data_IF_298952670706
#
_entry.id   IF_298952670706
#
_cell.length_a   1.000
_cell.length_b   1.000
_cell.length_c   1.000
_cell.angle_alpha   90.00
_cell.angle_beta   90.00
_cell.angle_gamma   90.00
#
_symmetry.space_group_name_H-M   'P 1'
#
loop_
_entity.id
_entity.type
_entity.pdbx_description
1 polymer ?
#
# COMPACT_ATOMS: atom_id res chain seq x y z
N UNK A 1 10.83 6.55 -6.61
CA UNK A 1 10.04 5.78 -7.76
C UNK A 1 8.61 5.31 -6.61
N UNK A 2 7.30 5.69 -7.79
CA UNK A 2 6.08 4.84 -7.00
C UNK A 2 6.31 4.05 -7.21
N UNK A 3 5.56 2.80 -6.61
CA UNK A 3 5.46 1.61 -6.81
C UNK A 3 4.38 1.23 -8.01
N UNK A 4 5.20 0.45 -8.72
CA UNK A 4 4.93 -0.31 -9.90
C UNK A 4 3.86 -1.00 -9.45
N UNK A 5 2.74 -1.24 -9.90
CA UNK A 5 1.77 -2.40 -9.60
C UNK A 5 1.48 -3.57 -10.72
N UNK A 6 1.01 -2.80 -11.94
CA UNK A 6 1.19 -3.59 -13.43
C UNK A 6 2.01 -3.80 -14.12
N UNK A 7 3.07 -4.65 -14.41
CA UNK A 7 4.24 -4.37 -15.61
C UNK A 7 3.86 -5.00 -16.99
N UNK A 8 3.69 -4.38 -17.96
CA UNK A 8 3.06 -4.62 -19.31
C UNK A 8 4.16 -4.61 -20.30
N UNK A 9 4.57 -5.75 -20.84
CA UNK A 9 5.62 -6.45 -21.71
C UNK A 9 5.17 -6.74 -22.77
N UNK A 10 5.01 -5.94 -23.78
CA UNK A 10 4.91 -7.06 -25.20
C UNK A 10 6.19 -6.98 -26.08
N UNK A 11 6.54 -8.42 -26.45
CA UNK A 11 7.61 -9.13 -27.25
C UNK A 11 7.37 -9.90 -28.37
N UNK A 12 7.46 -9.57 -29.79
CA UNK A 12 7.62 -9.55 -30.93
C UNK A 12 8.47 -10.74 -30.64
N UNK A 13 8.41 -12.30 -31.30
CA UNK A 13 9.57 -13.66 -31.71
C UNK A 13 9.84 -13.29 -32.67
N UNK A 14 11.14 -12.00 -32.60
CA UNK A 14 12.16 -11.93 -33.45
C UNK A 14 12.54 -10.19 -33.24
N UNK A 15 13.86 -10.53 -32.64
CA UNK A 15 15.18 -9.54 -32.33
C UNK A 15 13.96 -8.28 -32.56
N UNK A 16 14.40 -7.12 -32.18
CA UNK A 16 13.81 -5.35 -31.63
C UNK A 16 12.49 -5.43 -31.96
N UNK A 17 11.99 -4.97 -30.32
CA UNK A 17 11.05 -3.95 -29.78
C UNK A 17 10.55 -4.22 -28.86
N UNK A 18 11.25 -4.17 -27.22
CA UNK A 18 9.76 -4.69 -26.48
C UNK A 18 9.44 -3.81 -25.80
N UNK A 19 8.04 -3.24 -26.21
CA UNK A 19 7.18 -2.15 -25.66
C UNK A 19 6.87 -2.75 -24.18
N UNK A 20 7.08 -1.93 -23.40
CA UNK A 20 6.99 -2.47 -21.68
C UNK A 20 6.55 -0.76 -21.60
N UNK A 21 5.19 -0.88 -20.81
CA UNK A 21 4.93 -0.07 -19.76
C UNK A 21 4.17 -0.44 -18.54
N UNK A 22 4.65 0.31 -17.62
CA UNK A 22 4.47 0.12 -15.85
C UNK A 22 3.40 1.25 -15.67
N UNK A 23 1.97 0.42 -15.30
CA UNK A 23 1.01 1.23 -14.47
C UNK A 23 1.25 1.15 -12.81
N UNK A 24 0.74 2.29 -12.13
CA UNK A 24 1.15 2.40 -10.81
C UNK A 24 -0.28 3.32 -10.63
N UNK A 25 -0.60 4.14 -9.09
CA UNK A 25 -1.30 4.65 -8.47
C UNK A 25 -1.34 5.69 -9.29
N UNK A 26 -0.24 6.51 -9.11
CA UNK A 26 -0.02 8.25 -9.75
C UNK A 26 0.19 8.13 -11.44
N UNK A 27 0.16 7.27 -11.67
CA UNK A 27 0.61 7.46 -13.40
C UNK A 27 1.08 5.82 -14.17
N UNK A 28 1.34 6.37 -15.53
CA UNK A 28 2.27 5.60 -16.37
C UNK A 28 3.35 5.76 -17.02
N UNK A 29 4.57 5.08 -16.84
CA UNK A 29 5.79 5.09 -17.41
C UNK A 29 5.47 4.09 -18.98
N UNK A 30 6.12 4.51 -19.71
CA UNK A 30 6.46 3.93 -21.30
C UNK A 30 8.14 3.78 -20.84
N UNK A 31 8.22 2.55 -21.70
CA UNK A 31 9.80 2.55 -22.23
C UNK A 31 9.83 3.27 -23.88
N UNK A 32 10.50 3.70 -23.91
CA UNK A 32 11.03 3.98 -25.87
C UNK A 32 12.13 3.60 -26.01
N UNK A 33 12.44 3.07 -27.45
CA UNK A 33 13.64 2.39 -27.96
C UNK A 33 14.27 2.64 -27.65
N UNK A 34 14.50 3.99 -27.25
CA UNK A 34 16.02 4.39 -27.03
C UNK A 34 15.98 4.57 -25.31
N UNK A 35 15.67 3.33 -24.52
CA UNK A 35 15.81 3.24 -23.21
C UNK A 35 15.32 3.72 -22.48
N UNK A 36 14.90 5.04 -22.37
CA UNK A 36 14.57 6.63 -21.98
C UNK A 36 13.10 6.32 -20.98
N UNK A 37 12.75 5.98 -20.20
CA UNK A 37 11.27 6.09 -19.28
C UNK A 37 10.71 7.43 -19.34
N UNK A 38 9.39 7.64 -20.17
CA UNK A 38 9.00 9.03 -20.00
C UNK A 38 6.98 8.76 -19.52
N UNK A 39 6.95 9.15 -18.16
CA UNK A 39 5.84 8.91 -17.29
C UNK A 39 5.11 9.73 -17.16
N UNK A 40 4.14 10.12 -17.32
CA UNK A 40 2.74 11.09 -17.64
C UNK A 40 1.26 10.15 -16.34
N UNK A 41 0.91 11.58 -15.58
CA UNK A 41 -0.08 10.84 -14.69
C UNK A 41 -1.34 10.16 -15.87
N UNK A 42 -2.07 11.39 -16.54
CA UNK A 42 -2.75 10.91 -17.74
C UNK A 42 -2.07 10.46 -18.96
N UNK A 43 -2.84 9.44 -20.26
CA UNK A 43 -2.77 8.72 -21.03
C UNK A 43 -2.32 9.73 -22.11
N UNK A 44 -3.29 10.90 -22.50
CA UNK A 44 -3.32 11.35 -23.69
C UNK A 44 -2.07 12.06 -23.75
N UNK A 45 -1.46 12.83 -22.81
CA UNK A 45 0.29 12.94 -23.29
C UNK A 45 0.99 12.18 -23.82
N UNK A 46 0.81 11.30 -23.39
CA UNK A 46 1.62 9.54 -23.49
C UNK A 46 1.36 9.23 -24.66
N UNK A 47 -0.13 8.97 -25.79
CA UNK A 47 -0.85 8.98 -26.42
C UNK A 47 -0.22 9.59 -27.91
N UNK A 48 -0.04 11.33 -27.18
CA UNK A 48 0.77 11.61 -28.13
C UNK A 48 2.14 11.63 -28.64
N UNK A 49 3.03 11.24 -27.63
CA UNK A 49 4.41 11.23 -28.00
C UNK A 49 4.58 9.66 -28.97
N UNK A 50 3.74 8.62 -28.93
CA UNK A 50 3.67 7.24 -29.58
C UNK A 50 2.71 8.09 -31.38
N UNK A 51 2.19 8.45 -31.35
CA UNK A 51 1.37 9.95 -32.56
C UNK A 51 2.75 10.44 -33.17
N UNK A 52 3.41 11.46 -32.03
CA UNK A 52 4.08 11.75 -33.22
C UNK A 52 5.76 10.97 -33.86
N UNK A 53 6.10 9.87 -32.87
CA UNK A 53 7.00 8.84 -33.30
C UNK A 53 7.05 8.28 -34.85
N UNK A 54 5.59 8.97 -35.48
CA UNK A 54 5.74 8.30 -36.98
C UNK A 54 5.86 6.77 -37.18
N UNK A 55 5.88 5.78 -36.50
CA UNK A 55 6.21 4.59 -36.62
C UNK A 55 4.85 3.64 -36.20
N UNK A 56 3.77 3.54 -37.20
CA UNK A 56 3.03 3.10 -37.21
C UNK A 56 2.27 1.78 -36.52
N UNK A 57 3.25 1.16 -35.42
CA UNK A 57 3.87 0.04 -35.15
C UNK A 57 4.20 0.19 -33.93
N UNK A 58 4.06 1.49 -32.76
CA UNK A 58 4.59 1.18 -31.53
C UNK A 58 3.65 0.74 -31.08
N UNK A 59 2.58 0.22 -30.51
CA UNK A 59 1.35 0.13 -30.00
C UNK A 59 0.27 -0.92 -30.76
N UNK A 60 0.98 -2.13 -31.44
CA UNK A 60 0.17 -2.66 -32.27
C UNK A 60 -1.00 -3.88 -31.38
N UNK A 61 -0.99 -3.74 -29.71
CA UNK A 61 -1.64 -4.57 -29.61
C UNK A 61 -2.93 -3.39 -28.36
N UNK A 62 -2.51 -1.99 -28.66
CA UNK A 62 -3.33 -1.23 -27.63
C UNK A 62 -2.85 -1.78 -26.54
N UNK A 63 -1.75 -1.52 -25.54
CA UNK A 63 -1.65 -1.95 -24.39
C UNK A 63 -1.48 -0.64 -23.77
N UNK A 64 -1.41 0.32 -24.29
CA UNK A 64 -1.71 2.05 -23.67
C UNK A 64 -2.85 2.04 -23.44
N UNK A 65 -4.01 1.41 -24.05
CA UNK A 65 -5.53 1.75 -23.47
C UNK A 65 -6.11 0.70 -22.76
N UNK A 66 -5.24 -0.26 -22.62
CA UNK A 66 -5.42 -1.73 -22.00
C UNK A 66 -4.70 -1.22 -20.50
N UNK A 67 -3.82 -0.35 -20.30
CA UNK A 67 -3.04 -0.02 -19.32
C UNK A 67 -4.51 1.35 -18.40
N UNK A 68 -4.63 2.25 -19.34
CA UNK A 68 -5.32 3.18 -18.83
C UNK A 68 -6.90 2.35 -18.27
N UNK A 69 -7.41 1.68 -18.96
CA UNK A 69 -8.44 0.88 -18.99
C UNK A 69 -8.56 0.13 -17.32
N UNK A 70 -6.95 -0.19 -17.19
CA UNK A 70 -7.12 -0.82 -15.83
C UNK A 70 -6.77 0.12 -14.55
N UNK A 71 -6.04 1.03 -14.74
CA UNK A 71 -6.01 2.49 -13.81
C UNK A 71 -7.47 2.66 -13.34
N UNK A 72 -8.65 2.86 -14.62
CA UNK A 72 -8.95 3.68 -14.00
C UNK A 72 -10.60 2.65 -13.80
N UNK A 73 -10.64 1.44 -13.75
CA UNK A 73 -11.47 0.63 -13.74
C UNK A 73 -10.84 0.09 -12.40
N UNK A 74 -9.61 -0.63 -12.01
CA UNK A 74 -9.66 -1.64 -11.23
C UNK A 74 -9.07 -0.84 -9.59
N UNK A 75 -7.89 0.55 -10.12
CA UNK A 75 -6.88 0.68 -9.06
C UNK A 75 -7.94 1.63 -8.30
N UNK A 76 -8.66 1.27 -7.34
CA UNK A 76 -9.31 1.88 -6.09
C UNK A 76 -8.45 2.58 -5.31
N UNK A 77 -7.83 3.65 -5.13
CA UNK A 77 -6.55 4.15 -3.71
C UNK A 77 -7.18 5.29 -2.85
N UNK A 78 -8.41 5.30 -2.45
CA UNK A 78 -9.34 5.97 -1.56
C UNK A 78 -9.12 5.17 -0.01
N UNK A 79 -9.27 4.24 -0.15
CA UNK A 79 -8.92 3.26 0.94
C UNK A 79 -7.76 3.26 1.44
N UNK A 80 -6.83 3.46 0.59
CA UNK A 80 -5.13 3.61 1.25
C UNK A 80 -5.18 5.05 1.76
N UNK A 81 -5.69 5.87 0.88
CA UNK A 81 -5.43 7.12 1.25
C UNK A 81 -6.38 7.68 3.05
N UNK A 82 -7.15 6.99 2.93
CA UNK A 82 -8.01 7.41 4.29
C UNK A 82 -7.69 6.53 5.24
N UNK A 83 -6.69 5.49 5.10
CA UNK A 83 -6.09 4.90 6.45
C UNK A 83 -5.00 5.55 7.01
N UNK A 84 -4.26 6.26 5.99
CA UNK A 84 -2.93 7.38 6.46
C UNK A 84 -3.27 8.65 7.65
N UNK A 85 -4.40 9.11 7.26
CA UNK A 85 -4.89 9.83 8.87
C UNK A 85 -5.12 9.35 9.81
N UNK A 86 -6.01 8.06 9.39
CA UNK A 86 -6.20 7.38 10.86
C UNK A 86 -4.88 6.63 11.90
N UNK A 87 -3.74 6.05 10.73
CA UNK A 87 -2.87 5.76 11.57
C UNK A 87 -1.77 6.81 11.99
N UNK A 88 -2.46 8.28 11.10
CA UNK A 88 -1.49 9.07 12.40
C UNK A 88 -1.94 9.55 13.48
N UNK A 89 -3.54 9.46 13.52
CA UNK A 89 -4.00 10.11 14.32
C UNK A 89 -3.51 9.31 15.85
N UNK A 90 -3.70 7.96 15.04
CA UNK A 90 -3.52 6.89 16.27
C UNK A 90 -1.73 7.05 17.44
N UNK A 91 -0.53 7.06 15.71
CA UNK A 91 0.78 7.83 16.45
C UNK A 91 0.88 8.89 17.74
N UNK A 92 0.45 10.08 17.54
CA UNK A 92 0.25 11.33 17.70
C UNK A 92 -0.89 10.55 19.55
N UNK A 93 -1.50 10.20 19.38
CA UNK A 93 -2.36 9.34 20.91
C UNK A 93 -1.30 8.19 21.71
N UNK A 94 -0.45 7.31 20.67
CA UNK A 94 0.22 6.70 21.48
C UNK A 94 1.67 7.53 21.81
N UNK A 95 2.07 8.42 21.31
CA UNK A 95 3.07 9.73 21.47
C UNK A 95 2.79 10.47 22.73
N UNK A 96 1.89 10.48 22.96
CA UNK A 96 1.25 11.24 23.87
C UNK A 96 1.10 10.73 25.64
N UNK A 97 1.72 9.44 25.39
CA UNK A 97 2.18 8.57 26.30
C UNK A 97 3.05 8.87 27.62
N UNK A 98 2.67 9.22 29.28
CA UNK A 98 3.48 9.98 29.68
C UNK A 98 4.63 9.29 29.98
N UNK A 99 5.87 9.81 29.84
CA UNK A 99 7.08 9.03 29.90
C UNK A 99 7.74 8.71 31.28
N UNK A 100 8.43 7.95 32.06
CA UNK A 100 8.54 7.30 32.99
C UNK A 100 8.48 8.61 33.95
N UNK A 101 8.10 8.79 35.39
CA UNK A 101 8.50 9.81 36.41
C UNK A 101 9.05 8.75 37.60
N UNK A 102 9.67 9.27 37.92
CA UNK A 102 10.14 9.18 39.45
C UNK A 102 9.24 9.54 40.30
N UNK A 103 8.80 8.66 41.69
CA UNK A 103 8.08 9.13 42.82
C UNK A 103 9.03 9.13 44.49
N UNK A 104 9.14 9.77 45.08
CA UNK A 104 9.30 8.91 46.36
C UNK A 104 8.49 8.83 47.22
N UNK A 105 8.90 7.44 47.53
CA UNK A 105 7.96 6.18 48.47
C UNK A 105 7.85 6.45 49.97
N UNK A 106 7.04 6.21 50.18
CA UNK A 106 6.90 7.02 52.04
C UNK A 106 8.26 6.41 52.80
N UNK A 107 9.23 5.87 52.56
CA UNK A 107 10.31 5.25 52.77
C UNK A 107 11.17 6.12 52.23
N UNK A 108 11.27 6.88 51.71
CA UNK A 108 12.48 8.25 50.81
C UNK A 108 13.35 7.10 49.72
N UNK A 109 12.97 6.32 49.51
CA UNK A 109 13.15 5.73 48.19
C UNK A 109 12.58 6.04 47.04
N UNK A 110 13.48 6.57 45.92
CA UNK A 110 12.91 6.60 44.65
C UNK A 110 12.23 5.45 43.50
N UNK A 111 11.22 5.66 43.09
CA UNK A 111 10.57 4.32 42.55
C UNK A 111 10.04 5.32 41.49
N UNK A 112 10.52 4.63 40.80
CA UNK A 112 10.39 4.71 39.02
C UNK A 112 8.61 4.50 38.51
N UNK A 113 7.73 5.23 38.32
CA UNK A 113 6.54 4.67 38.25
C UNK A 113 5.87 4.73 37.03
N UNK A 114 5.76 4.07 36.38
CA UNK A 114 4.89 3.95 35.04
C UNK A 114 3.75 4.25 34.59
N UNK A 115 3.35 5.27 34.42
CA UNK A 115 1.61 5.46 34.37
C UNK A 115 1.39 5.06 33.37
N UNK A 116 0.21 4.30 33.89
CA UNK A 116 -0.62 3.31 33.25
C UNK A 116 -1.86 4.61 31.90
N UNK A 117 -1.75 4.18 30.56
CA UNK A 117 -2.54 4.94 29.84
C UNK A 117 -3.81 5.27 30.30
N UNK A 118 -4.30 6.40 29.90
CA UNK A 118 -6.29 6.81 30.32
C UNK A 118 -6.85 5.55 29.30
N UNK A 119 -8.10 4.89 29.53
CA UNK A 119 -8.58 3.98 29.49
C UNK A 119 -9.24 4.50 28.21
N UNK A 120 -9.36 5.41 28.10
CA UNK A 120 -10.58 6.01 26.87
C UNK A 120 -9.35 6.71 25.79
N UNK A 121 -8.46 6.51 25.80
CA UNK A 121 -7.05 7.08 25.29
C UNK A 121 -6.78 6.07 24.55
N UNK A 122 -6.30 5.05 25.03
CA UNK A 122 -6.06 3.21 24.38
C UNK A 122 -7.25 2.84 23.78
N UNK A 123 -8.67 3.02 24.06
CA UNK A 123 -10.00 2.63 23.56
C UNK A 123 -9.99 3.21 22.05
N UNK A 124 -9.32 4.30 22.32
CA UNK A 124 -10.25 4.97 20.96
C UNK A 124 -8.48 5.12 20.08
N UNK A 125 -7.25 4.68 20.64
CA UNK A 125 -6.25 4.51 19.85
C UNK A 125 -6.22 3.25 19.21
N UNK A 126 -7.01 2.55 20.19
CA UNK A 126 -7.43 0.84 19.38
C UNK A 126 -8.29 0.65 18.44
N UNK A 127 -9.38 1.50 18.64
CA UNK A 127 -10.40 1.95 17.58
C UNK A 127 -10.21 2.40 15.84
N UNK A 128 -9.02 3.23 16.15
CA UNK A 128 -8.62 4.00 15.02
C UNK A 128 -7.59 2.98 14.19
N UNK A 129 -6.85 2.06 14.99
CA UNK A 129 -5.23 1.63 14.52
C UNK A 129 -6.25 0.28 14.00
N UNK A 130 -7.93 -0.57 14.39
CA UNK A 130 -8.55 -1.66 14.25
C UNK A 130 -9.13 -1.06 12.57
N UNK A 131 -9.80 0.59 12.49
CA UNK A 131 -10.43 0.74 11.47
C UNK A 131 -9.29 0.64 10.27
N UNK A 132 -7.81 1.41 10.90
CA UNK A 132 -7.39 1.75 9.81
C UNK A 132 -5.87 0.03 9.07
N UNK A 133 -6.20 -0.68 9.77
CA UNK A 133 -5.80 -2.27 9.90
C UNK A 133 -6.75 -2.71 8.65
N UNK A 134 -8.04 -2.72 8.53
CA UNK A 134 -8.88 -3.42 8.29
C UNK A 134 -8.87 -2.54 6.53
N UNK A 135 -9.13 -0.66 6.71
CA UNK A 135 -9.01 -0.38 5.40
C UNK A 135 -7.66 -0.92 4.58
N UNK A 136 -6.30 -0.82 5.01
CA UNK A 136 -5.47 -1.00 4.51
C UNK A 136 -6.01 -2.57 3.98
N UNK A 137 -5.61 -3.58 4.88
CA UNK A 137 -6.34 -5.00 4.16
C UNK A 137 -6.93 -5.35 3.36
N UNK A 138 -8.44 -4.23 3.01
CA UNK A 138 -9.54 -4.43 1.87
C UNK A 138 -8.84 -3.89 0.93
N UNK A 139 -7.54 -2.96 0.75
CA UNK A 139 -6.98 -2.23 0.00
C UNK A 139 -5.82 -3.23 -0.46
N UNK A 140 -5.13 -3.86 -0.40
CA UNK A 140 -4.22 -4.35 -0.61
C UNK A 140 -4.74 -6.20 -1.51
N UNK A 141 -5.53 -6.59 -0.46
CA UNK A 141 -6.43 -7.33 -0.99
C UNK A 141 -6.92 -7.18 -2.35
N UNK A 142 -7.70 -6.42 -2.65
CA UNK A 142 -8.17 -5.68 -3.55
C UNK A 142 -7.23 -5.32 -5.10
N UNK A 143 -6.13 -5.09 -4.83
CA UNK A 143 -5.35 -4.56 -5.85
C UNK A 143 -4.35 -5.75 -5.82
N UNK A 144 -4.16 -6.66 -4.93
CA UNK A 144 -3.67 -8.10 -5.44
C UNK A 144 -4.55 -8.89 -6.25
N UNK A 145 -5.80 -9.13 -5.52
CA UNK A 145 -6.50 -9.74 -6.68
C UNK A 145 -7.36 -9.15 -7.84
N UNK A 146 -6.94 -7.72 -8.16
CA UNK A 146 -6.97 -7.11 -9.48
C UNK A 146 -6.31 -7.33 -10.45
N UNK A 147 -4.68 -6.84 -10.02
CA UNK A 147 -3.39 -6.97 -10.65
C UNK A 147 -3.27 -8.66 -10.81
N UNK A 148 -3.71 -9.57 -10.22
CA UNK A 148 -3.53 -11.14 -10.56
C UNK A 148 -4.55 -11.21 -11.38
N UNK A 149 -5.79 -10.90 -11.97
CA UNK A 149 -6.91 -11.39 -12.91
C UNK A 149 -6.53 -10.66 -13.67
N UNK A 150 -5.92 -9.23 -14.27
CA UNK A 150 -5.32 -8.60 -14.93
C UNK A 150 -4.22 -9.20 -15.86
N UNK A 151 -3.82 -9.79 -14.86
CA UNK A 151 -2.04 -10.33 -15.48
C UNK A 151 -2.96 -11.83 -15.99
N UNK A 152 -3.86 -13.11 -15.82
CA UNK A 152 -4.33 -13.78 -16.13
C UNK A 152 -5.13 -13.57 -17.78
N UNK A 153 -6.04 -12.15 -17.64
CA UNK A 153 -6.89 -12.11 -18.53
C UNK A 153 -5.97 -11.96 -19.71
N UNK A 154 -4.47 -10.99 -19.48
CA UNK A 154 -3.87 -10.83 -20.81
C UNK A 154 -2.73 -11.56 -21.07
N UNK A 155 -2.66 -12.65 -20.44
CA UNK A 155 -1.47 -13.71 -20.99
C UNK A 155 -2.32 -14.71 -21.89
N UNK A 156 -3.80 -15.11 -21.58
CA UNK A 156 -5.05 -15.58 -22.15
C UNK A 156 -5.52 -15.13 -23.73
N UNK A 157 -6.06 -14.12 -23.75
CA UNK A 157 -6.22 -13.25 -24.73
C UNK A 157 -5.72 -12.81 -25.67
N UNK A 158 -4.45 -12.89 -25.53
CA UNK A 158 -2.81 -12.46 -26.60
C UNK A 158 -2.25 -13.59 -26.72
N UNK A 159 -2.52 -14.71 -26.30
CA UNK A 159 -1.60 -16.11 -26.84
C UNK A 159 -0.24 -16.07 -25.97
N UNK A 160 -0.45 -15.53 -24.80
CA UNK A 160 1.13 -15.36 -24.74
C UNK A 160 2.09 -14.12 -25.34
N UNK A 161 1.84 -13.69 -26.18
CA UNK A 161 2.56 -12.50 -27.03
C UNK A 161 2.77 -11.61 -25.81
N UNK A 162 1.35 -11.05 -25.21
CA UNK A 162 1.79 -10.22 -24.01
C UNK A 162 2.10 -10.90 -22.81
N UNK A 163 3.48 -10.29 -22.23
CA UNK A 163 3.95 -10.91 -21.21
C UNK A 163 3.33 -9.65 -20.01
N UNK A 164 2.66 -10.35 -18.90
CA UNK A 164 2.55 -8.98 -17.96
C UNK A 164 3.12 -9.78 -16.72
N UNK A 165 3.19 -8.68 -15.63
CA UNK A 165 3.84 -9.14 -13.99
C UNK A 165 3.19 -7.97 -13.25
N UNK A 166 3.05 -8.34 -12.27
CA UNK A 166 2.84 -7.92 -11.01
C UNK A 166 3.95 -7.33 -10.32
N UNK A 167 4.15 -5.80 -9.71
CA UNK A 167 5.11 -4.75 -9.28
C UNK A 167 5.68 -5.94 -7.75
N UNK A 168 6.38 -6.64 -7.70
CA UNK A 168 6.54 -7.62 -6.13
C UNK A 168 6.87 -6.32 -5.22
N UNK A 169 7.46 -5.29 -5.59
CA UNK A 169 7.97 -4.64 -4.65
C UNK A 169 6.80 -3.61 -3.89
N UNK A 170 6.03 -3.57 -4.96
CA UNK A 170 5.04 -2.90 -4.39
C UNK A 170 3.82 -3.95 -3.34
N UNK A 171 3.65 -4.64 -3.59
CA UNK A 171 3.46 -6.16 -3.50
C UNK A 171 3.58 -6.26 -1.70
N UNK A 172 5.30 -5.90 -1.90
CA UNK A 172 5.57 -6.36 -0.28
C UNK A 172 5.91 -5.51 0.86
N UNK A 173 5.58 -3.96 -0.09
CA UNK A 173 5.36 -2.72 0.84
C UNK A 173 3.75 -2.68 1.63
N UNK A 174 3.18 -3.42 0.24
CA UNK A 174 1.53 -3.58 1.08
C UNK A 174 1.15 -4.35 1.85
N UNK A 175 2.19 -5.44 1.72
CA UNK A 175 1.49 -6.86 2.56
C UNK A 175 2.17 -6.23 3.84
N UNK A 176 3.73 -5.83 3.75
CA UNK A 176 4.33 -5.96 5.25
C UNK A 176 4.12 -4.28 6.28
N UNK A 177 3.13 -3.43 5.24
CA UNK A 177 2.14 -2.45 5.63
C UNK A 177 1.20 -2.82 6.71
N UNK A 178 0.25 -3.92 5.92
CA UNK A 178 -0.92 -4.59 6.39
C UNK A 178 -0.29 -5.54 7.79
N UNK A 179 0.41 -6.71 7.47
CA UNK A 179 0.88 -7.23 8.38
C UNK A 179 2.07 -6.47 9.72
N UNK A 180 2.09 -5.00 9.58
CA UNK A 180 2.94 -3.78 10.38
C UNK A 180 1.74 -3.97 11.20
N UNK A 181 0.67 -2.96 10.86
CA UNK A 181 -0.83 -2.77 11.35
C UNK A 181 -1.26 -3.54 12.44
N UNK A 182 -1.76 -4.55 12.03
CA UNK A 182 -2.32 -6.08 12.48
C UNK A 182 -1.32 -6.71 13.70
N UNK A 183 0.06 -6.31 13.84
CA UNK A 183 0.77 -6.67 14.96
C UNK A 183 0.79 -5.37 15.73
N UNK A 184 0.32 -4.53 15.33
CA UNK A 184 0.14 -3.09 16.17
C UNK A 184 -1.43 -3.47 16.92
N UNK A 185 -2.39 -3.48 16.19
CA UNK A 185 -3.41 -3.70 17.10
C UNK A 185 -3.61 -5.20 17.86
N UNK A 186 -2.91 -6.15 17.60
CA UNK A 186 -2.39 -7.08 18.57
C UNK A 186 -1.96 -6.70 19.85
N UNK A 187 -0.64 -5.67 19.92
CA UNK A 187 -0.07 -5.29 21.03
C UNK A 187 -1.00 -3.95 21.67
N UNK A 188 -1.45 -3.15 20.95
CA UNK A 188 -2.85 -2.86 22.00
C UNK A 188 -3.74 -3.89 22.73
N UNK A 189 -4.55 -4.40 21.62
CA UNK A 189 -5.50 -5.66 22.86
C UNK A 189 -4.49 -6.27 24.02
N UNK A 190 -3.35 -7.44 23.93
CA UNK A 190 -2.97 -7.58 25.08
C UNK A 190 -2.61 -6.54 25.98
N UNK A 191 -1.82 -5.50 25.66
CA UNK A 191 -1.97 -4.47 26.60
C UNK A 191 -2.89 -3.84 27.52
N UNK A 192 -4.63 -4.41 26.91
CA UNK A 192 -5.44 -3.89 27.11
C UNK A 192 -5.94 -4.79 28.31
N UNK A 193 -5.86 -6.27 27.79
CA UNK A 193 -6.28 -6.84 28.79
C UNK A 193 -4.95 -7.33 29.90
N UNK A 194 -3.82 -6.87 29.73
CA UNK A 194 -2.83 -7.21 30.89
C UNK A 194 -3.46 -6.37 31.74
N UNK A 195 -3.37 -5.00 32.11
CA UNK A 195 -3.92 -4.21 32.36
C UNK A 195 -5.41 -4.19 33.37
N UNK A 196 -6.15 -4.91 32.92
CA UNK A 196 -7.35 -5.19 33.31
C UNK A 196 -7.54 -6.24 34.10
N UNK A 197 -6.62 -7.03 33.79
CA UNK A 197 -5.93 -8.23 34.36
C UNK A 197 -5.66 -7.68 36.16
N UNK A 198 -4.62 -6.90 35.68
CA UNK A 198 -3.73 -6.45 36.90
C UNK A 198 -4.71 -5.78 38.14
N UNK A 199 -5.44 -5.04 37.16
CA UNK A 199 -6.50 -4.41 38.33
C UNK A 199 -7.51 -5.19 39.01
N UNK A 200 -7.83 -6.44 38.69
CA UNK A 200 -8.80 -7.59 39.04
C UNK A 200 -8.02 -7.80 40.16
N UNK A 201 -6.51 -8.35 39.79
CA UNK A 201 -5.85 -8.75 41.35
C UNK A 201 -5.26 -8.12 42.50
N UNK A 202 -5.58 -6.56 42.12
CA UNK A 202 -5.27 -5.59 43.09
C UNK A 202 -6.29 -5.16 43.79
N UNK A 203 -7.58 -5.29 43.47
CA UNK A 203 -9.04 -4.78 44.02
C UNK A 203 -9.36 -5.97 44.32
N UNK A 204 -8.84 -7.25 44.96
CA UNK A 204 -9.07 -8.23 45.25
C UNK A 204 -8.56 -9.01 46.64
#
# INVERSE_FOLDING_TARGET
MPGIFANLTAGVRNNVTSFEIRTGYLGHCMKQNSGLWVCARNIEPLANVIRDQKTSNIDPLNLVYMSKTFKDRMIFSGLIFASIPCLFICFLLLSTFPNWHTEANSEGSDVDVKPFPSRAVSRVASGFVALASLLTFVSVFWQHISSTASVTMHEELYYGVVKSSTGVIAMVFGWGGVLTSFLVVIGLIIMILSISLLQKLTDG
#
